data_IF_492219677096
#
_entry.id   IF_492219677096
#
_cell.length_a   1.000
_cell.length_b   1.000
_cell.length_c   1.000
_cell.angle_alpha   90.00
_cell.angle_beta   90.00
_cell.angle_gamma   90.00
#
_symmetry.space_group_name_H-M   'P 1'
#
loop_
_entity.id
_entity.type
_entity.pdbx_description
1 polymer ?
#
# COMPACT_ATOMS: atom_id res chain seq x y z
N UNK A 1 -8.38 5.59 2.22
CA UNK A 1 -9.99 6.15 1.18
C UNK A 1 -10.10 6.91 2.17
N UNK A 2 -10.20 8.28 1.55
CA UNK A 2 -10.80 9.55 2.09
C UNK A 2 -11.95 9.54 2.06
N UNK A 3 -13.11 10.00 2.98
CA UNK A 3 -14.76 10.43 2.79
C UNK A 3 -14.72 11.37 4.01
N UNK A 4 -15.65 12.54 3.31
CA UNK A 4 -15.43 13.67 3.65
C UNK A 4 -17.08 13.32 4.14
N UNK A 5 -17.29 13.33 5.45
CA UNK A 5 -18.71 13.40 6.13
C UNK A 5 -19.20 14.10 7.52
N UNK A 6 -20.03 14.76 7.55
CA UNK A 6 -19.87 15.51 8.70
C UNK A 6 -20.22 14.94 10.33
N UNK A 7 -19.56 15.50 10.95
CA UNK A 7 -19.21 14.97 11.93
C UNK A 7 -19.28 13.38 12.26
N UNK A 8 -18.29 12.62 11.40
CA UNK A 8 -17.75 11.29 10.69
C UNK A 8 -18.65 10.44 11.10
N UNK A 9 -20.30 10.96 10.74
CA UNK A 9 -21.17 9.61 11.38
C UNK A 9 -20.80 8.44 10.55
N UNK A 10 -20.77 7.26 11.69
CA UNK A 10 -19.91 5.95 11.05
C UNK A 10 -20.80 5.05 10.11
N UNK A 11 -22.36 5.74 9.80
CA UNK A 11 -23.36 4.94 9.17
C UNK A 11 -22.71 5.33 7.83
N UNK A 12 -22.81 6.71 8.02
CA UNK A 12 -22.74 7.95 6.65
C UNK A 12 -21.23 7.60 5.56
N UNK A 13 -20.47 7.05 6.40
CA UNK A 13 -19.21 6.66 6.52
C UNK A 13 -18.58 5.83 5.55
N UNK A 14 -19.67 4.73 6.19
CA UNK A 14 -19.04 3.25 5.53
C UNK A 14 -20.37 3.60 4.03
N UNK A 15 -21.36 4.21 4.38
CA UNK A 15 -22.51 4.27 3.15
C UNK A 15 -21.45 4.76 1.89
N UNK A 16 -20.72 6.02 2.37
CA UNK A 16 -20.20 6.56 1.18
C UNK A 16 -18.85 5.76 0.57
N UNK A 17 -18.21 4.99 1.82
CA UNK A 17 -16.86 4.11 1.03
C UNK A 17 -17.73 2.96 0.26
N UNK A 18 -19.03 2.17 0.27
CA UNK A 18 -19.40 1.28 -0.35
C UNK A 18 -19.79 1.77 -1.43
N UNK A 19 -20.27 3.31 -1.56
CA UNK A 19 -21.07 3.57 -2.60
C UNK A 19 -19.58 4.73 -3.75
N UNK A 20 -18.26 4.73 -3.12
CA UNK A 20 -17.54 5.09 -3.99
C UNK A 20 -16.32 3.90 -5.13
N UNK A 21 -15.33 4.29 -5.57
CA UNK A 21 -14.32 4.15 -6.11
C UNK A 21 -13.64 3.02 -5.53
N UNK A 22 -14.22 2.94 -4.17
CA UNK A 22 -13.34 2.00 -2.92
C UNK A 22 -14.46 0.63 -2.87
N UNK A 23 -16.04 0.50 -3.58
CA UNK A 23 -17.05 -0.35 -3.28
C UNK A 23 -16.23 -1.69 -3.74
N UNK A 24 -15.61 -1.42 -4.83
CA UNK A 24 -15.26 -2.71 -5.82
C UNK A 24 -14.16 -3.53 -4.40
N UNK A 25 -13.77 -3.15 -4.00
CA UNK A 25 -12.81 -3.54 -2.60
C UNK A 25 -13.13 -3.92 -1.30
N UNK A 26 -14.73 -3.18 -1.45
CA UNK A 26 -15.42 -3.54 -0.35
C UNK A 26 -16.64 -4.41 0.24
N UNK A 27 -16.62 -4.51 -1.09
CA UNK A 27 -17.76 -5.82 -1.76
C UNK A 27 -17.62 -6.81 -2.92
N UNK A 28 -16.59 -7.39 -1.70
CA UNK A 28 -15.68 -8.63 -1.85
C UNK A 28 -16.19 -9.77 -1.59
N UNK A 29 -16.08 -11.04 -1.96
CA UNK A 29 -16.91 -12.24 -1.18
C UNK A 29 -16.17 -12.46 -0.56
N UNK A 30 -14.93 -12.29 -0.42
CA UNK A 30 -13.81 -12.99 0.73
C UNK A 30 -13.74 -12.28 1.92
N UNK A 31 -14.74 -11.33 1.86
CA UNK A 31 -14.95 -10.73 3.32
C UNK A 31 -16.28 -11.26 4.23
N UNK A 32 -16.12 -11.83 5.55
CA UNK A 32 -16.86 -12.73 6.43
C UNK A 32 -17.71 -11.45 7.34
N UNK A 33 -17.30 -10.56 7.42
CA UNK A 33 -17.71 -9.06 8.58
C UNK A 33 -17.15 -8.04 8.54
N UNK A 34 -17.85 -7.10 8.75
CA UNK A 34 -17.72 -5.48 8.77
C UNK A 34 -17.68 -5.29 10.51
N UNK A 35 -17.01 -4.73 11.19
CA UNK A 35 -16.61 -3.91 12.39
C UNK A 35 -16.55 -2.25 12.21
N UNK A 36 -17.22 -1.17 12.93
CA UNK A 36 -16.98 0.07 12.81
C UNK A 36 -16.56 0.46 14.18
N UNK A 37 -15.21 1.57 14.05
CA UNK A 37 -15.29 2.14 15.63
C UNK A 37 -15.33 3.70 15.19
N UNK A 38 -15.58 4.38 16.10
CA UNK A 38 -15.26 6.01 15.60
C UNK A 38 -15.46 6.54 17.27
N UNK A 39 -14.12 7.15 17.24
CA UNK A 39 -14.37 8.54 18.01
C UNK A 39 -13.52 9.94 17.41
N UNK A 40 -14.54 10.92 18.09
CA UNK A 40 -14.23 12.61 17.28
C UNK A 40 -14.16 12.23 16.58
N UNK A 41 -13.28 12.26 15.89
CA UNK A 41 -12.93 13.09 14.03
C UNK A 41 -11.92 11.84 13.25
N UNK A 42 -12.21 10.89 13.75
CA UNK A 42 -11.36 9.19 13.11
C UNK A 42 -12.55 8.55 13.50
N UNK A 43 -12.75 7.18 12.13
CA UNK A 43 -12.96 6.24 11.88
C UNK A 43 -12.29 5.17 11.85
N UNK A 44 -12.32 3.86 11.99
CA UNK A 44 -11.99 2.56 11.56
C UNK A 44 -12.92 1.80 11.48
N UNK A 45 -12.73 1.03 10.28
CA UNK A 45 -12.91 -0.18 9.45
C UNK A 45 -12.11 -0.92 9.52
N UNK A 46 -12.89 -2.58 9.86
CA UNK A 46 -12.36 -3.60 10.64
C UNK A 46 -12.71 -4.60 9.28
N UNK A 47 -12.36 -5.05 8.42
CA UNK A 47 -12.77 -6.20 7.49
C UNK A 47 -12.34 -7.53 7.95
N UNK A 48 -13.13 -8.21 8.26
CA UNK A 48 -12.76 -9.48 8.93
C UNK A 48 -12.67 -10.81 7.48
N UNK A 49 -11.51 -11.71 7.20
CA UNK A 49 -11.81 -12.53 6.36
C UNK A 49 -11.83 -14.26 6.69
N UNK A 50 -12.26 -14.99 6.00
CA UNK A 50 -12.83 -16.37 6.72
C UNK A 50 -10.90 -17.14 6.07
N UNK A 51 -10.28 -16.38 5.77
CA UNK A 51 -8.98 -17.21 5.73
C UNK A 51 -7.44 -16.65 6.58
N UNK A 52 -7.07 -17.46 7.28
CA UNK A 52 -5.84 -16.31 8.23
C UNK A 52 -4.94 -16.07 7.36
N UNK A 53 -4.83 -15.79 6.17
CA UNK A 53 -3.51 -15.30 5.23
C UNK A 53 -4.11 -13.70 4.85
N UNK A 54 -5.36 -13.33 5.54
CA UNK A 54 -6.30 -11.86 4.91
C UNK A 54 -6.08 -12.24 3.33
N UNK A 55 -6.65 -10.66 2.94
CA UNK A 55 -7.46 -10.41 1.58
C UNK A 55 -6.26 -9.14 1.33
N UNK A 56 -4.77 -9.69 1.25
CA UNK A 56 -3.74 -8.09 0.76
C UNK A 56 -3.02 -8.84 -0.35
N UNK A 57 -2.40 -7.90 -1.83
CA UNK A 57 -1.58 -7.35 -2.49
C UNK A 57 -0.57 -7.37 -2.12
N UNK A 58 0.84 -7.70 -2.41
CA UNK A 58 1.75 -6.73 -2.29
C UNK A 58 2.21 -5.60 -3.48
N UNK A 59 1.92 -4.33 -2.96
CA UNK A 59 2.29 -3.38 -3.63
C UNK A 59 2.87 -3.29 -4.61
N UNK A 60 2.46 -3.52 -5.99
CA UNK A 60 3.72 -3.66 -7.22
C UNK A 60 3.28 -2.42 -7.54
N UNK A 61 5.15 -2.13 -7.65
CA UNK A 61 5.48 -0.68 -8.17
C UNK A 61 5.40 -0.75 -9.97
N UNK A 62 4.58 -0.44 -10.44
CA UNK A 62 4.00 -0.24 -11.81
C UNK A 62 5.42 0.95 -12.50
N UNK A 63 6.50 0.59 -12.34
CA UNK A 63 7.48 0.83 -13.52
C UNK A 63 7.19 -0.03 -14.58
N UNK A 64 6.65 1.03 -15.94
CA UNK A 64 6.28 0.84 -16.95
C UNK A 64 7.55 0.32 -17.84
N UNK A 65 8.01 -0.97 -17.34
CA UNK A 65 8.85 -1.84 -18.21
C UNK A 65 9.14 -2.67 -18.21
N UNK A 66 8.45 -4.06 -18.68
CA UNK A 66 8.96 -5.38 -18.68
C UNK A 66 9.50 -5.80 -17.55
N UNK A 67 8.78 -6.69 -16.23
CA UNK A 67 9.76 -7.70 -15.42
C UNK A 67 8.87 -7.82 -14.35
N UNK A 68 8.40 -8.88 -14.09
CA UNK A 68 8.07 -9.34 -12.29
C UNK A 68 8.79 -9.19 -11.56
N UNK A 69 8.95 -8.53 -10.51
CA UNK A 69 9.64 -8.22 -9.08
C UNK A 69 9.38 -9.04 -8.00
N UNK A 70 10.43 -10.45 -8.04
CA UNK A 70 10.54 -10.95 -7.28
C UNK A 70 11.44 -10.25 -6.31
N UNK A 71 10.86 -10.08 -4.69
CA UNK A 71 11.27 -9.61 -3.85
C UNK A 71 13.14 -9.95 -3.78
N UNK A 72 13.75 -9.65 -4.69
CA UNK A 72 14.88 -9.74 -4.94
C UNK A 72 15.87 -7.97 -4.81
N UNK A 73 16.10 -7.71 -4.01
CA UNK A 73 16.26 -5.92 -3.88
C UNK A 73 18.26 -6.57 -5.03
N UNK A 74 17.94 -6.77 -6.23
CA UNK A 74 19.12 -7.23 -7.02
C UNK A 74 19.77 -6.01 -7.64
N UNK A 75 19.93 -4.91 -6.26
CA UNK A 75 21.03 -3.70 -6.62
C UNK A 75 22.44 -4.60 -6.81
N UNK A 76 22.30 -4.89 -8.36
CA UNK A 76 23.46 -4.78 -9.24
C UNK A 76 24.46 -3.80 -8.94
N UNK A 77 24.78 -3.49 -7.59
CA UNK A 77 25.66 -2.52 -7.28
C UNK A 77 27.17 -3.22 -7.93
N UNK A 78 27.35 -2.99 -9.47
CA UNK A 78 28.58 -3.60 -9.81
C UNK A 78 29.64 -2.69 -9.05
N UNK A 79 30.77 -3.75 -8.65
CA UNK A 79 31.88 -3.99 -8.21
C UNK A 79 32.63 -2.34 -9.55
N UNK A 80 32.03 -2.20 -10.34
CA UNK A 80 32.59 -1.01 -11.14
C UNK A 80 32.04 0.29 -10.97
N UNK A 81 31.09 0.43 -10.17
CA UNK A 81 31.02 1.79 -9.67
C UNK A 81 31.23 2.29 -8.23
N UNK A 82 31.28 1.09 -7.75
CA UNK A 82 32.51 1.46 -6.18
C UNK A 82 33.67 1.46 -6.85
N UNK A 83 34.66 1.26 -7.71
CA UNK A 83 35.82 1.22 -7.97
C UNK A 83 35.87 2.94 -8.82
N UNK A 84 34.40 3.51 -9.51
CA UNK A 84 34.65 4.70 -10.29
C UNK A 84 34.31 5.89 -9.50
N UNK A 85 33.79 5.57 -8.17
CA UNK A 85 33.87 6.59 -6.46
C UNK A 85 35.26 6.51 -5.92
N UNK A 86 35.69 5.33 -5.73
CA UNK A 86 36.90 5.51 -5.32
C UNK A 86 38.18 5.86 -6.56
N UNK A 87 38.16 5.98 -7.48
CA UNK A 87 38.74 6.97 -8.43
C UNK A 87 38.68 8.14 -8.31
N UNK A 88 37.52 8.26 -8.47
CA UNK A 88 37.24 9.84 -7.99
C UNK A 88 38.02 10.54 -6.84
N UNK A 89 37.43 9.81 -5.59
CA UNK A 89 38.22 10.69 -4.49
C UNK A 89 39.61 10.69 -4.51
N UNK A 90 40.45 9.83 -5.26
CA UNK A 90 42.16 9.78 -5.14
C UNK A 90 42.21 11.07 -5.96
N UNK A 91 41.60 11.38 -7.30
CA UNK A 91 41.85 11.95 -8.18
C UNK A 91 41.71 13.30 -7.44
N UNK A 92 40.24 13.74 -6.83
CA UNK A 92 40.71 14.84 -5.71
C UNK A 92 41.07 15.02 -4.54
N UNK A 93 41.94 13.85 -3.88
CA UNK A 93 42.93 13.82 -2.92
C UNK A 93 44.43 14.50 -3.22
N UNK A 94 44.84 14.17 -4.71
CA UNK A 94 46.09 14.63 -5.35
C UNK A 94 46.11 15.62 -5.93
#
# INVERSE_FOLDING_TARGET
MPSCVPNLDPSLVLTNFTKSQYSSNLNQTNFTGIGIGSEDNWIVVILTTSTPEGSYVPAQSTDSATGSASLGSKSKISLIQYLLCLLMGFVFHL
#
